data_IF_739260882425
#
_entry.id   IF_739260882425
#
_cell.length_a   1.000
_cell.length_b   1.000
_cell.length_c   1.000
_cell.angle_alpha   90.00
_cell.angle_beta   90.00
_cell.angle_gamma   90.00
#
_symmetry.space_group_name_H-M   'P 1'
#
loop_
_entity.id
_entity.type
_entity.pdbx_description
1 polymer ?
#
# COMPACT_ATOMS: atom_id res chain seq x y z
N UNK A 1 28.36 -1.94 -31.25
CA UNK A 1 28.08 -1.14 -29.82
C UNK A 1 26.51 -1.65 -29.65
N UNK A 2 26.23 -2.87 -28.68
CA UNK A 2 24.76 -3.39 -28.95
C UNK A 2 23.87 -2.48 -27.72
N UNK A 3 22.41 -2.56 -28.19
CA UNK A 3 22.07 -1.13 -27.59
C UNK A 3 21.47 -2.67 -26.72
N UNK A 4 21.42 -1.90 -25.59
CA UNK A 4 20.63 -2.95 -24.87
C UNK A 4 19.16 -2.41 -24.47
N UNK A 5 18.32 -2.94 -26.05
CA UNK A 5 16.93 -3.14 -25.95
C UNK A 5 15.86 -3.48 -25.22
N UNK A 6 16.57 -4.41 -24.42
CA UNK A 6 15.64 -5.77 -24.16
C UNK A 6 15.24 -5.16 -22.69
N UNK A 7 14.99 -3.95 -21.88
CA UNK A 7 14.55 -3.67 -20.98
C UNK A 7 13.56 -2.60 -20.57
N UNK A 8 12.92 -2.74 -22.21
CA UNK A 8 11.97 -1.85 -21.94
C UNK A 8 10.66 -2.90 -21.88
N UNK A 9 10.61 -4.20 -21.95
CA UNK A 9 9.27 -5.06 -22.12
C UNK A 9 9.12 -5.45 -20.39
N UNK A 10 10.08 -5.32 -19.53
CA UNK A 10 9.70 -5.74 -18.00
C UNK A 10 8.52 -5.00 -17.67
N UNK A 11 7.48 -6.08 -16.90
CA UNK A 11 6.08 -5.83 -16.26
C UNK A 11 6.68 -5.65 -15.02
N UNK A 12 6.38 -4.41 -14.71
CA UNK A 12 6.66 -3.69 -12.88
C UNK A 12 4.75 -4.21 -12.58
N UNK A 13 5.13 -4.93 -11.49
CA UNK A 13 4.20 -4.97 -10.37
C UNK A 13 3.05 -3.99 -9.09
N UNK A 14 2.48 -3.22 -8.75
CA UNK A 14 1.86 -2.28 -7.85
C UNK A 14 0.93 -2.84 -7.27
N UNK A 15 1.71 -3.14 -6.19
CA UNK A 15 0.69 -3.52 -5.12
C UNK A 15 0.30 -2.97 -4.23
N UNK A 16 -0.93 -2.11 -4.36
CA UNK A 16 -1.47 -1.24 -3.48
C UNK A 16 -1.87 -1.70 -2.29
N UNK A 17 -1.31 -1.18 -0.86
CA UNK A 17 -1.68 -1.98 0.00
C UNK A 17 -2.59 -1.19 1.04
N UNK A 18 -4.06 -1.60 0.52
CA UNK A 18 -4.83 -0.64 1.55
C UNK A 18 -4.94 -0.52 2.58
N UNK A 19 -4.72 0.16 3.86
CA UNK A 19 -4.69 -0.24 4.99
C UNK A 19 -6.06 -1.18 5.89
N UNK A 20 -5.41 -2.06 6.81
CA UNK A 20 -6.61 -3.16 7.22
C UNK A 20 -6.91 -4.22 6.09
N UNK A 21 -6.59 -4.65 5.04
CA UNK A 21 -6.80 -5.84 4.37
C UNK A 21 -5.74 -6.56 4.48
N UNK A 22 -4.75 -7.18 5.93
CA UNK A 22 -4.46 -7.62 5.91
C UNK A 22 -2.94 -7.76 5.47
N UNK A 23 -2.29 -6.51 4.82
CA UNK A 23 -1.03 -6.45 4.59
C UNK A 23 -0.01 -6.85 5.07
N UNK A 24 0.16 -6.54 6.24
CA UNK A 24 1.63 -7.53 7.26
C UNK A 24 1.80 -8.66 6.46
N UNK A 25 0.18 -9.54 6.81
CA UNK A 25 0.22 -11.17 6.24
C UNK A 25 1.05 -11.42 5.03
N UNK A 26 0.31 -10.50 4.10
CA UNK A 26 0.75 -10.45 2.15
C UNK A 26 1.62 -10.18 2.44
N UNK A 27 2.43 -9.17 2.72
CA UNK A 27 3.94 -8.83 2.80
C UNK A 27 5.01 -9.70 3.38
N UNK A 28 4.49 -10.54 4.84
CA UNK A 28 5.05 -11.73 5.02
C UNK A 28 5.19 -12.54 3.89
N UNK A 29 3.86 -13.13 3.05
CA UNK A 29 4.13 -14.02 2.24
C UNK A 29 4.65 -13.80 0.98
N UNK A 30 4.90 -12.71 0.48
CA UNK A 30 5.51 -12.31 -0.42
C UNK A 30 6.85 -12.06 -0.22
N UNK A 31 7.16 -12.03 0.57
CA UNK A 31 8.89 -11.95 1.04
C UNK A 31 9.60 -13.59 0.95
N UNK A 32 8.43 -14.31 1.49
CA UNK A 32 9.03 -15.72 1.76
C UNK A 32 8.58 -16.25 -0.02
N UNK A 33 7.91 -16.01 -0.59
CA UNK A 33 7.38 -17.12 -1.99
C UNK A 33 8.24 -16.20 -3.10
N UNK A 34 8.62 -15.04 -2.79
CA UNK A 34 9.52 -14.26 -4.15
C UNK A 34 10.73 -14.25 -3.75
N UNK A 35 11.70 -14.91 -3.13
CA UNK A 35 13.31 -14.72 -2.55
C UNK A 35 14.28 -13.77 -3.29
N UNK A 36 13.63 -14.09 -4.99
CA UNK A 36 14.31 -13.25 -6.09
C UNK A 36 13.91 -12.30 -7.04
N UNK A 37 12.79 -12.18 -6.46
CA UNK A 37 11.94 -10.24 -6.86
C UNK A 37 12.32 -9.45 -6.14
N UNK A 38 13.11 -8.43 -6.76
CA UNK A 38 13.75 -7.04 -6.38
C UNK A 38 12.02 -6.41 -5.82
N UNK A 39 11.74 -6.07 -4.30
CA UNK A 39 10.84 -5.68 -4.16
C UNK A 39 11.35 -3.96 -3.73
N UNK A 40 10.38 -2.94 -3.82
CA UNK A 40 10.42 -1.46 -3.03
C UNK A 40 9.73 -1.17 -2.24
N UNK A 41 9.31 -1.27 -1.14
CA UNK A 41 8.35 -0.94 -0.46
C UNK A 41 8.27 0.15 -0.06
N UNK A 42 6.93 0.62 0.13
CA UNK A 42 6.47 2.36 -0.02
C UNK A 42 6.27 2.88 0.89
N UNK A 43 6.21 3.12 2.54
CA UNK A 43 4.99 3.33 3.24
C UNK A 43 6.02 4.69 3.77
N UNK A 44 4.76 5.18 4.48
CA UNK A 44 5.62 6.59 5.12
C UNK A 44 5.78 7.12 6.47
N UNK A 45 6.74 6.29 7.18
CA UNK A 45 7.46 5.65 7.80
C UNK A 45 8.92 5.58 7.64
N UNK A 46 9.84 5.89 9.14
CA UNK A 46 11.39 6.00 9.05
C UNK A 46 12.24 4.64 8.29
N UNK A 47 13.25 5.20 7.39
CA UNK A 47 13.85 3.92 6.53
C UNK A 47 13.14 3.56 5.54
N UNK A 48 11.53 3.44 5.09
CA UNK A 48 10.96 3.15 3.90
C UNK A 48 11.11 4.49 3.10
N UNK A 49 11.28 4.10 1.54
CA UNK A 49 10.25 4.86 0.64
C UNK A 49 9.31 5.61 0.81
N UNK A 50 9.03 7.13 0.80
CA UNK A 50 7.51 7.53 0.58
C UNK A 50 6.91 7.72 -0.60
N UNK A 51 5.44 7.84 -1.07
CA UNK A 51 5.09 7.87 -2.48
C UNK A 51 6.02 9.21 -3.07
N UNK A 52 6.58 10.70 -2.72
CA UNK A 52 6.85 11.40 -3.16
C UNK A 52 8.14 10.65 -3.83
N UNK A 53 9.04 9.56 -2.65
CA UNK A 53 10.26 9.26 -3.51
C UNK A 53 9.92 8.64 -4.64
N UNK A 54 8.78 7.63 -4.70
CA UNK A 54 8.40 6.90 -5.71
C UNK A 54 8.14 7.30 -6.87
N UNK A 55 7.50 8.86 -6.70
CA UNK A 55 7.16 9.47 -7.87
C UNK A 55 8.16 10.30 -8.52
N UNK A 56 9.78 10.26 -7.45
CA UNK A 56 10.61 11.02 -7.97
C UNK A 56 11.57 10.41 -8.79
N UNK A 57 11.65 8.70 -8.31
CA UNK A 57 12.15 8.05 -9.16
C UNK A 57 12.64 8.27 -10.93
N UNK A 58 13.27 8.09 -11.52
CA UNK A 58 14.16 7.83 -12.68
C UNK A 58 13.31 6.30 -13.18
N UNK A 59 13.08 6.59 -14.52
CA UNK A 59 12.64 5.12 -15.35
C UNK A 59 13.49 4.36 -14.93
N UNK A 60 14.60 4.64 -15.30
CA UNK A 60 16.21 3.81 -15.07
C UNK A 60 16.67 3.12 -13.40
N UNK A 61 16.03 3.57 -12.70
CA UNK A 61 16.25 3.35 -10.90
C UNK A 61 14.87 2.24 -10.64
N UNK A 62 13.47 2.75 -11.30
CA UNK A 62 11.93 1.47 -10.89
C UNK A 62 12.43 0.10 -11.92
N UNK A 63 13.18 0.32 -13.06
CA UNK A 63 13.44 -0.95 -13.35
C UNK A 63 14.37 -1.79 -12.86
N UNK A 64 14.86 -1.52 -11.84
CA UNK A 64 15.37 -2.58 -11.29
C UNK A 64 15.05 -3.19 -9.80
N UNK A 65 12.77 -3.22 -10.07
CA UNK A 65 12.47 -3.42 -8.92
C UNK A 65 11.52 -4.14 -10.21
N UNK A 66 10.58 -5.63 -9.86
CA UNK A 66 9.74 -6.42 -9.85
C UNK A 66 8.39 -6.02 -9.57
N UNK A 67 8.46 -5.85 -8.52
CA UNK A 67 7.59 -5.29 -7.37
C UNK A 67 7.51 -4.11 -6.35
N UNK A 68 6.30 -3.14 -7.00
CA UNK A 68 6.49 -2.33 -5.99
C UNK A 68 5.61 -2.24 -4.68
N UNK A 69 5.58 -2.12 -3.59
CA UNK A 69 4.46 -3.09 -2.43
C UNK A 69 4.08 -1.45 -1.63
N UNK A 70 3.23 -1.00 -0.95
CA UNK A 70 2.76 -0.08 0.14
C UNK A 70 1.25 0.52 -0.29
N UNK A 71 1.54 1.95 0.36
CA UNK A 71 1.04 2.58 0.60
C UNK A 71 1.12 3.86 -0.26
N UNK A 72 0.48 3.85 -1.71
CA UNK A 72 0.27 4.56 -2.74
C UNK A 72 -1.01 4.67 -3.61
N UNK A 73 -1.17 5.90 -3.83
CA UNK A 73 -2.51 6.30 -5.10
C UNK A 73 -2.03 5.53 -6.90
N UNK A 74 -3.28 4.83 -6.83
CA UNK A 74 -3.67 4.57 -8.29
C UNK A 74 -2.70 5.54 -9.24
N UNK A 75 -1.68 5.16 -10.32
CA UNK A 75 -1.94 6.55 -10.86
C UNK A 75 -0.38 6.92 -10.83
N UNK A 76 0.47 6.46 -9.89
CA UNK A 76 2.00 6.36 -9.86
C UNK A 76 2.66 6.04 -11.27
N UNK A 77 2.07 4.90 -11.90
CA UNK A 77 3.13 4.61 -13.06
C UNK A 77 2.73 5.57 -14.21
N UNK A 78 2.24 6.66 -14.10
CA UNK A 78 1.58 7.60 -14.84
C UNK A 78 3.50 8.25 -15.73
N UNK A 79 4.37 8.18 -14.67
CA UNK A 79 5.72 9.05 -14.76
C UNK A 79 6.28 7.90 -15.48
N UNK A 80 6.13 6.61 -15.67
CA UNK A 80 6.87 5.58 -16.39
C UNK A 80 6.69 5.11 -17.45
N UNK A 81 6.94 4.56 -18.51
CA UNK A 81 6.90 3.97 -19.79
C UNK A 81 6.73 2.14 -19.81
N UNK A 82 6.97 2.24 -18.58
CA UNK A 82 6.85 0.22 -18.44
C UNK A 82 5.43 -0.65 -18.36
N UNK A 83 5.45 -1.37 -18.92
CA UNK A 83 4.47 -2.31 -19.10
C UNK A 83 4.44 -2.59 -17.30
N UNK A 84 2.89 -2.46 -16.98
CA UNK A 84 2.29 -2.37 -15.25
C UNK A 84 1.41 -2.99 -15.03
N UNK A 85 1.14 -3.62 -13.65
CA UNK A 85 -0.30 -4.19 -13.28
C UNK A 85 -0.29 -3.87 -11.67
N UNK A 86 -1.40 -3.48 -12.01
CA UNK A 86 -1.93 -3.43 -10.51
C UNK A 86 -2.60 -4.32 -9.68
N UNK A 87 -2.47 -4.54 -8.44
CA UNK A 87 -2.92 -5.40 -7.60
C UNK A 87 -3.49 -4.72 -6.41
N UNK A 88 -3.99 -5.05 -5.79
CA UNK A 88 -5.00 -4.57 -4.72
C UNK A 88 -5.81 -5.82 -3.95
N UNK A 89 -5.68 -5.75 -2.71
CA UNK A 89 -6.92 -6.79 -2.01
C UNK A 89 -7.86 -5.58 -1.17
N UNK A 90 -8.97 -5.93 -1.28
CA UNK A 90 -10.14 -5.30 -0.55
C UNK A 90 -10.91 -5.97 0.52
N UNK A 91 -11.02 -5.36 1.51
CA UNK A 91 -11.97 -6.06 2.41
C UNK A 91 -13.59 -5.82 2.43
N UNK A 92 -14.29 -6.74 2.95
CA UNK A 92 -15.60 -6.30 3.37
C UNK A 92 -15.64 -4.76 4.01
N UNK A 93 -16.74 -3.92 4.01
CA UNK A 93 -16.75 -2.55 4.14
C UNK A 93 -16.86 -3.03 5.66
N UNK A 94 -17.59 -3.65 5.95
CA UNK A 94 -18.24 -3.55 7.60
C UNK A 94 -16.93 -3.89 8.54
N UNK A 95 -16.06 -5.26 7.69
CA UNK A 95 -15.10 -5.86 8.69
C UNK A 95 -14.13 -4.48 8.80
N UNK A 96 -13.57 -3.84 7.53
CA UNK A 96 -13.11 -2.70 7.13
C UNK A 96 -13.19 -2.01 8.46
N UNK A 97 -14.32 -1.03 8.86
CA UNK A 97 -15.04 -0.41 9.69
C UNK A 97 -14.30 -1.07 11.76
N UNK A 98 -15.06 -2.47 11.74
CA UNK A 98 -14.48 -2.96 12.59
C UNK A 98 -12.99 -3.02 13.04
N UNK A 99 -12.23 -3.65 12.15
CA UNK A 99 -10.95 -3.62 11.82
C UNK A 99 -9.90 -2.04 12.20
N UNK A 100 -10.82 -0.73 11.64
CA UNK A 100 -10.36 0.29 12.05
C UNK A 100 -10.60 1.02 13.30
N UNK A 101 -11.78 0.67 13.94
CA UNK A 101 -12.47 0.47 15.51
C UNK A 101 -11.55 -0.06 16.19
N UNK A 102 -10.90 -1.06 16.28
CA UNK A 102 -10.08 -2.51 17.57
C UNK A 102 -8.85 -2.06 16.95
N UNK A 103 -7.70 -1.27 15.79
CA UNK A 103 -6.69 -1.33 15.93
C UNK A 103 -6.44 -0.99 16.92
N UNK A 104 -6.32 0.58 16.97
CA UNK A 104 -5.92 1.64 18.10
C UNK A 104 -6.11 0.58 19.36
N UNK A 105 -7.10 0.39 19.92
CA UNK A 105 -7.96 -0.13 21.36
C UNK A 105 -6.55 -1.05 21.65
N UNK A 106 -6.57 -2.32 20.51
CA UNK A 106 -5.80 -3.87 21.05
C UNK A 106 -4.88 -3.81 20.28
N UNK A 107 -4.58 -3.13 19.55
CA UNK A 107 -3.12 -3.63 18.65
C UNK A 107 -1.96 -2.64 19.22
N UNK A 108 -2.15 -1.18 18.98
CA UNK A 108 -1.23 0.00 19.54
C UNK A 108 -1.34 0.17 20.82
N UNK A 109 -2.80 -0.08 21.93
CA UNK A 109 -2.75 0.48 22.75
C UNK A 109 -2.63 1.37 23.07
N UNK A 110 -3.77 2.14 22.65
CA UNK A 110 -3.86 3.62 22.82
C UNK A 110 -4.41 4.26 23.76
N UNK A 111 -4.27 5.36 24.60
CA UNK A 111 -4.68 5.80 25.95
C UNK A 111 -5.88 5.46 26.05
N UNK A 112 -6.26 5.31 27.22
CA UNK A 112 -7.85 4.78 27.66
C UNK A 112 -9.31 5.84 27.03
N UNK A 113 -8.61 6.91 27.07
CA UNK A 113 -9.58 7.79 26.28
C UNK A 113 -10.36 7.77 24.87
N UNK A 114 -9.11 6.93 24.11
CA UNK A 114 -9.27 6.40 22.95
C UNK A 114 -10.31 5.22 23.11
N UNK A 115 -9.64 4.20 23.15
CA UNK A 115 -9.93 2.98 24.10
C UNK A 115 -11.21 2.87 24.52
N UNK A 116 -12.15 3.23 25.12
CA UNK A 116 -13.32 3.44 25.42
C UNK A 116 -14.66 3.88 24.64
N UNK A 117 -14.05 4.63 23.74
CA UNK A 117 -15.61 5.10 22.75
C UNK A 117 -16.15 4.19 22.63
N UNK A 118 -17.40 4.13 22.36
CA UNK A 118 -18.35 3.50 21.88
C UNK A 118 -17.90 3.56 20.29
N UNK A 119 -18.62 2.49 19.73
CA UNK A 119 -18.43 2.63 18.11
C UNK A 119 -19.20 3.27 17.01
N UNK A 120 -20.04 3.76 17.69
CA UNK A 120 -21.19 4.81 17.47
C UNK A 120 -20.84 6.56 17.59
N UNK A 121 -19.57 6.58 18.34
CA UNK A 121 -18.79 7.77 19.05
C UNK A 121 -17.68 7.92 17.58
N UNK A 122 -16.91 6.03 17.29
CA UNK A 122 -16.41 6.17 15.94
C UNK A 122 -16.69 6.61 15.09
N UNK A 123 -17.93 5.98 14.76
CA UNK A 123 -18.32 6.50 13.68
C UNK A 123 -18.71 7.81 13.13
N UNK A 124 -19.33 8.59 14.17
CA UNK A 124 -20.02 9.92 13.74
C UNK A 124 -18.81 10.65 13.82
N UNK A 125 -17.28 10.30 14.61
CA UNK A 125 -16.04 11.40 14.15
C UNK A 125 -15.76 11.16 13.18
N UNK A 126 -15.42 9.24 12.42
CA UNK A 126 -14.52 9.65 11.30
C UNK A 126 -15.34 9.37 10.23
N UNK A 127 -16.63 9.52 10.26
CA UNK A 127 -17.20 9.64 8.92
C UNK A 127 -16.92 9.66 7.15
N UNK A 128 -16.28 10.83 7.54
CA UNK A 128 -15.90 11.80 6.76
C UNK A 128 -14.79 10.35 5.93
N UNK A 129 -13.98 10.23 7.09
CA UNK A 129 -12.71 8.98 6.41
C UNK A 129 -12.86 7.91 6.01
N UNK A 130 -14.47 7.19 6.84
CA UNK A 130 -14.93 5.79 6.54
C UNK A 130 -15.75 5.98 5.26
N UNK A 131 -16.31 7.17 4.74
CA UNK A 131 -17.14 6.37 3.72
C UNK A 131 -15.99 6.95 2.41
N UNK A 132 -16.73 5.92 1.44
CA UNK A 132 -16.14 5.50 0.15
C UNK A 132 -14.42 5.37 0.42
N UNK A 133 -13.78 5.10 1.94
CA UNK A 133 -12.46 4.87 1.88
C UNK A 133 -11.64 4.50 1.14
N UNK A 134 -12.29 2.85 0.20
CA UNK A 134 -11.51 1.72 -0.76
C UNK A 134 -11.80 2.67 -1.84
N UNK A 135 -12.71 3.69 -2.49
CA UNK A 135 -12.47 4.09 -3.59
C UNK A 135 -12.06 5.36 -3.97
N UNK A 136 -11.28 5.86 -3.08
CA UNK A 136 -10.38 7.40 -2.35
C UNK A 136 -8.86 6.69 -2.12
N UNK A 137 -8.86 4.95 -2.14
CA UNK A 137 -7.64 5.01 -2.06
C UNK A 137 -7.43 4.13 -3.60
N UNK A 138 -8.08 4.20 -4.15
CA UNK A 138 -8.22 3.18 -5.65
C UNK A 138 -7.68 4.59 -7.11
#
# INVERSE_FOLDING_TARGET
MLRDDDDRSKTIFYFMHVPKTAGTAVLSRLRSATANLKMLEIYDSDGNFSPAQLRALSPRSLQKYDLIYGHFDYGVHASFENPHRYLTILRDPFDFVLSQYFFPKYVLREPLHIAHRSIFDFLNEHSGHLDNSFCRAL
#
